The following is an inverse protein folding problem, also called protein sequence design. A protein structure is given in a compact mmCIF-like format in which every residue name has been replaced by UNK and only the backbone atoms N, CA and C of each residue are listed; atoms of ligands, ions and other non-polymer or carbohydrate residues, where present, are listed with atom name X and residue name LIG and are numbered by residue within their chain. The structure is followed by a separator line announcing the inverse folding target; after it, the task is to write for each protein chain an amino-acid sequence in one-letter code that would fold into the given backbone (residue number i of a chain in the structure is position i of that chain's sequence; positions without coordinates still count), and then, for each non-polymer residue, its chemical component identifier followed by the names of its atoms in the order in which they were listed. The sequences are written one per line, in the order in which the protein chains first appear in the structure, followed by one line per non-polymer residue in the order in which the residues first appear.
data_IF_584430851374
#
_entry.id   IF_584430851374
#
_cell.length_a   1.000
_cell.length_b   1.000
_cell.length_c   1.000
_cell.angle_alpha   90.00
_cell.angle_beta   90.00
_cell.angle_gamma   90.00
#
_symmetry.space_group_name_H-M   'P 1'
#
loop_
_entity.id
_entity.type
_entity.pdbx_description
1 polymer ?
#
# COMPACT_ATOMS: atom_id res chain seq x y z
N UNK A 1 -13.24 66.14 39.44
CA UNK A 1 -14.88 66.33 40.14
C UNK A 1 -14.58 65.34 40.76
N UNK A 2 -13.87 64.95 42.51
CA UNK A 2 -14.73 65.29 43.12
C UNK A 2 -15.97 63.94 43.58
N UNK A 3 -15.76 63.37 45.00
CA UNK A 3 -15.53 62.75 45.99
C UNK A 3 -16.97 62.14 46.35
N UNK A 4 -17.20 60.89 47.30
CA UNK A 4 -16.39 61.21 48.70
C UNK A 4 -16.93 60.09 48.94
N UNK A 5 -16.08 59.13 49.82
CA UNK A 5 -16.13 58.98 51.21
C UNK A 5 -17.66 58.59 52.06
N UNK A 6 -17.54 57.61 53.13
CA UNK A 6 -18.01 57.50 54.43
C UNK A 6 -18.53 55.85 54.90
N UNK A 7 -17.34 55.28 55.78
CA UNK A 7 -16.99 55.20 57.30
C UNK A 7 -18.23 54.99 57.68
N UNK A 8 -17.84 53.34 58.89
CA UNK A 8 -18.75 53.18 60.38
C UNK A 8 -19.46 52.74 60.20
N UNK A 9 -19.59 51.41 61.04
CA UNK A 9 -18.88 50.82 62.44
C UNK A 9 -19.43 49.75 62.69
N UNK A 10 -18.64 48.62 63.55
CA UNK A 10 -18.42 47.96 64.27
C UNK A 10 -19.68 47.71 64.87
N UNK A 11 -20.21 46.31 65.26
CA UNK A 11 -20.62 45.98 66.42
C UNK A 11 -20.37 44.16 66.59
N UNK A 12 -19.76 43.86 67.57
CA UNK A 12 -19.22 42.45 68.32
C UNK A 12 -20.51 41.68 69.44
N UNK A 13 -20.48 40.68 68.88
CA UNK A 13 -20.68 39.80 69.63
C UNK A 13 -21.05 38.16 69.45
N UNK A 14 -20.13 37.64 70.25
CA UNK A 14 -19.98 36.24 70.69
C UNK A 14 -20.92 35.14 70.61
N UNK A 15 -20.55 33.85 70.08
CA UNK A 15 -21.02 32.37 71.06
C UNK A 15 -21.62 31.69 70.21
N UNK A 16 -21.19 30.67 70.22
CA UNK A 16 -21.75 29.29 69.41
C UNK A 16 -20.99 28.49 68.67
N UNK A 17 -20.43 27.45 69.41
CA UNK A 17 -19.25 26.69 68.87
C UNK A 17 -20.45 25.17 68.31
N UNK A 18 -19.66 25.08 67.51
CA UNK A 18 -20.74 23.64 66.94
C UNK A 18 -19.22 22.86 66.19
N UNK A 19 -18.96 22.43 66.64
CA UNK A 19 -17.96 21.30 66.31
C UNK A 19 -18.44 20.45 65.15
N UNK A 20 -18.15 20.92 63.23
CA UNK A 20 -18.27 20.29 62.48
C UNK A 20 -16.80 19.50 61.82
N UNK A 21 -17.29 18.26 61.75
CA UNK A 21 -16.30 17.17 61.80
C UNK A 21 -15.94 17.13 60.04
N UNK A 22 -14.74 17.63 59.52
CA UNK A 22 -14.55 18.00 58.26
C UNK A 22 -14.35 16.39 58.14
N UNK A 23 -15.19 15.37 57.00
CA UNK A 23 -15.07 14.22 56.97
C UNK A 23 -13.87 14.58 55.54
N UNK A 24 -12.67 14.39 55.67
CA UNK A 24 -11.63 14.41 54.64
C UNK A 24 -12.35 13.09 53.81
N UNK A 25 -12.88 13.52 52.66
CA UNK A 25 -13.58 12.34 51.70
C UNK A 25 -11.67 12.20 51.62
N UNK A 26 -10.98 11.14 51.07
CA UNK A 26 -9.71 10.79 50.05
C UNK A 26 -9.48 11.24 48.57
N UNK A 27 -9.19 12.25 48.45
CA UNK A 27 -9.06 12.40 46.93
C UNK A 27 -8.50 10.65 46.20
N UNK A 28 -9.90 10.22 45.67
CA UNK A 28 -9.89 9.61 44.75
C UNK A 28 -8.33 9.42 43.90
N UNK A 29 -7.05 8.84 43.89
CA UNK A 29 -5.88 9.08 43.23
C UNK A 29 -6.21 8.52 41.89
N UNK A 30 -6.01 9.31 41.06
CA UNK A 30 -6.35 9.23 39.31
C UNK A 30 -5.57 8.58 39.30
N UNK A 31 -6.05 7.23 38.97
CA UNK A 31 -4.92 5.93 38.16
C UNK A 31 -4.32 7.16 37.21
N UNK A 32 -2.79 7.34 37.19
CA UNK A 32 -2.07 7.87 36.06
C UNK A 32 -2.25 6.60 35.33
N UNK A 33 -3.21 7.09 34.06
CA UNK A 33 -2.95 6.54 32.88
C UNK A 33 -1.64 5.68 32.31
N UNK A 34 -1.35 4.88 32.31
CA UNK A 34 0.32 4.49 31.67
C UNK A 34 -0.09 5.33 30.44
N UNK A 35 0.77 5.82 29.24
CA UNK A 35 0.85 5.74 28.32
C UNK A 35 0.68 5.00 27.60
N UNK A 36 0.18 5.37 26.54
CA UNK A 36 -0.06 4.63 25.78
C UNK A 36 1.02 3.95 24.68
N UNK A 37 1.51 2.25 24.69
CA UNK A 37 2.75 1.82 24.29
C UNK A 37 2.99 2.49 22.51
N UNK A 38 3.86 2.89 22.90
CA UNK A 38 4.62 3.28 21.32
C UNK A 38 6.00 2.76 20.79
N UNK A 39 5.62 2.59 19.74
CA UNK A 39 7.04 1.61 18.85
C UNK A 39 8.25 2.75 18.93
N UNK A 40 9.48 1.65 19.67
CA UNK A 40 10.90 2.38 19.23
C UNK A 40 11.17 3.00 18.41
N UNK A 41 10.90 4.39 17.92
CA UNK A 41 11.62 4.87 16.39
C UNK A 41 12.48 4.73 15.97
N UNK A 42 13.80 5.18 17.08
CA UNK A 42 15.13 4.84 16.34
C UNK A 42 15.24 3.51 16.04
N UNK A 43 15.02 2.32 17.10
CA UNK A 43 15.39 0.65 16.90
C UNK A 43 14.40 0.50 15.19
N UNK A 44 13.19 0.83 14.84
CA UNK A 44 12.85 0.83 13.49
C UNK A 44 13.49 1.28 12.44
N UNK A 45 13.96 2.83 12.31
CA UNK A 45 15.14 3.90 12.02
C UNK A 45 16.01 2.48 11.60
N UNK A 46 17.01 2.24 12.65
CA UNK A 46 18.39 1.06 12.24
C UNK A 46 18.21 0.12 12.16
N UNK A 47 16.45 -0.81 12.15
CA UNK A 47 16.23 -2.26 11.10
C UNK A 47 15.86 -1.45 9.44
N UNK A 48 15.27 -0.39 9.36
CA UNK A 48 15.31 0.13 7.85
C UNK A 48 16.89 0.58 7.17
N UNK A 49 17.33 0.74 7.82
CA UNK A 49 18.60 1.53 7.58
C UNK A 49 19.97 -0.05 7.28
N UNK A 50 19.92 -0.67 7.65
CA UNK A 50 20.27 -1.99 8.06
C UNK A 50 20.02 -2.70 6.84
N UNK A 51 18.65 -3.36 6.52
CA UNK A 51 18.15 -3.89 5.73
C UNK A 51 18.08 -3.17 4.42
N UNK A 52 18.60 -1.78 4.55
CA UNK A 52 18.64 -1.02 2.86
C UNK A 52 20.26 -1.01 2.69
N UNK A 53 20.91 -2.20 3.31
CA UNK A 53 22.31 -2.60 3.30
C UNK A 53 22.46 -3.74 1.79
N UNK A 54 20.93 -4.69 1.92
CA UNK A 54 20.93 -5.64 1.05
C UNK A 54 20.54 -5.25 -0.42
N UNK A 55 21.17 -4.97 -1.36
CA UNK A 55 20.57 -5.16 -2.78
C UNK A 55 21.58 -2.96 -2.71
N UNK A 56 22.05 -2.15 -1.82
CA UNK A 56 22.81 -1.01 -1.97
C UNK A 56 23.47 -1.72 -3.03
N UNK A 57 23.90 -0.47 -3.74
CA UNK A 57 25.08 0.05 -4.68
C UNK A 57 26.78 -0.08 -4.35
N UNK A 58 27.59 -0.86 -4.70
CA UNK A 58 28.86 -1.04 -3.68
C UNK A 58 29.59 0.27 -3.93
N UNK A 59 29.89 0.82 -2.46
CA UNK A 59 30.09 2.07 -2.07
C UNK A 59 29.15 2.87 -1.74
N UNK A 60 27.91 2.34 -2.04
CA UNK A 60 26.79 3.52 -2.17
C UNK A 60 26.05 3.96 -0.33
N UNK A 61 25.53 4.56 -0.30
CA UNK A 61 24.57 5.27 1.06
C UNK A 61 22.98 4.64 0.97
N UNK A 62 22.61 4.79 2.03
CA UNK A 62 21.19 4.68 2.17
C UNK A 62 20.79 5.67 0.99
N UNK A 63 20.97 7.11 0.73
CA UNK A 63 20.12 7.70 -0.37
C UNK A 63 20.54 6.91 -1.91
N UNK A 64 21.59 5.43 -1.79
CA UNK A 64 21.71 5.58 -3.59
C UNK A 64 20.71 4.28 -3.54
N UNK A 65 19.53 3.88 -2.89
CA UNK A 65 18.55 3.16 -2.93
C UNK A 65 19.27 1.85 -3.02
N UNK A 66 18.21 0.74 -3.25
CA UNK A 66 18.05 -1.21 -3.35
C UNK A 66 17.85 -1.26 -4.63
N UNK A 67 18.56 -2.53 -4.83
CA UNK A 67 18.25 -3.18 -5.34
C UNK A 67 17.65 -4.77 -5.39
N UNK A 68 17.10 -5.15 -4.63
CA UNK A 68 16.50 -6.01 -3.99
C UNK A 68 15.40 -7.10 -4.46
N UNK A 69 15.73 -7.31 -5.91
CA UNK A 69 14.73 -7.88 -6.57
C UNK A 69 14.48 -9.32 -6.30
N UNK A 70 13.42 -9.70 -5.91
CA UNK A 70 12.88 -11.09 -5.53
C UNK A 70 13.85 -12.22 -5.91
N UNK A 71 14.45 -13.06 -5.72
CA UNK A 71 14.83 -14.14 -5.78
C UNK A 71 16.39 -13.77 -6.23
N UNK A 72 16.61 -12.73 -6.06
CA UNK A 72 18.30 -11.99 -5.97
C UNK A 72 18.95 -12.84 -4.80
N UNK A 73 20.54 -12.22 -4.81
CA UNK A 73 21.16 -12.68 -3.38
C UNK A 73 20.92 -11.82 -2.18
N UNK A 74 20.37 -10.35 -2.80
CA UNK A 74 20.10 -9.12 -1.85
C UNK A 74 18.98 -9.86 -1.52
N UNK A 75 17.93 -10.44 -1.74
CA UNK A 75 16.56 -10.60 -1.58
C UNK A 75 16.95 -11.83 -0.20
N UNK A 76 17.77 -12.86 -0.73
CA UNK A 76 17.90 -14.00 -0.18
C UNK A 76 19.00 -13.48 1.71
N UNK A 77 19.51 -12.49 0.75
CA UNK A 77 20.10 -12.16 2.44
C UNK A 77 19.67 -11.08 3.33
N UNK A 78 18.58 -10.14 2.79
CA UNK A 78 17.88 -9.77 3.46
C UNK A 78 16.67 -10.20 3.95
N UNK A 79 16.11 -11.56 3.22
CA UNK A 79 15.27 -12.38 3.98
C UNK A 79 16.01 -13.25 5.45
N UNK A 80 17.03 -13.37 5.39
CA UNK A 80 17.96 -14.03 6.32
C UNK A 80 18.16 -12.87 7.20
N UNK A 81 17.97 -11.69 7.11
CA UNK A 81 18.18 -10.74 8.44
C UNK A 81 16.59 -10.85 8.78
N UNK A 82 15.69 -10.15 7.99
CA UNK A 82 14.13 -10.34 8.83
C UNK A 82 13.78 -11.20 9.24
N UNK A 83 14.27 -12.58 8.91
CA UNK A 83 14.00 -14.37 10.14
C UNK A 83 14.74 -13.75 11.48
N UNK A 84 15.54 -13.31 11.67
CA UNK A 84 16.74 -12.82 12.41
C UNK A 84 15.81 -12.08 13.51
N UNK A 85 15.74 -10.93 12.96
CA UNK A 85 14.58 -10.06 13.71
C UNK A 85 13.01 -10.42 14.08
N UNK A 86 12.57 -11.24 13.19
CA UNK A 86 11.74 -11.59 13.94
C UNK A 86 11.46 -12.93 14.68
N UNK A 87 12.73 -13.89 14.89
CA UNK A 87 13.07 -14.73 15.72
C UNK A 87 13.61 -13.80 16.90
N UNK A 88 14.71 -12.50 16.96
CA UNK A 88 14.63 -11.97 18.68
C UNK A 88 13.42 -10.84 18.60
N UNK A 89 12.50 -11.04 17.96
CA UNK A 89 11.16 -10.66 18.31
C UNK A 89 10.55 -11.30 19.07
N UNK A 90 10.88 -12.62 19.31
CA UNK A 90 9.84 -14.01 19.88
C UNK A 90 8.88 -14.16 18.47
N UNK A 91 8.98 -14.55 18.04
CA UNK A 91 8.06 -15.34 16.71
C UNK A 91 8.27 -16.20 16.49
N UNK A 92 7.79 -17.11 16.00
CA UNK A 92 8.14 -18.22 15.54
C UNK A 92 7.79 -18.05 14.23
N UNK A 93 9.59 -18.87 13.70
CA UNK A 93 9.11 -18.06 12.21
C UNK A 93 9.41 -19.28 11.06
N UNK A 94 8.49 -19.36 10.16
CA UNK A 94 8.21 -20.58 9.39
C UNK A 94 8.34 -19.98 8.26
N UNK A 95 8.64 -20.63 6.62
CA UNK A 95 8.63 -20.39 5.32
C UNK A 95 7.86 -20.75 4.75
N UNK A 96 6.71 -20.71 4.34
CA UNK A 96 5.77 -21.19 3.19
C UNK A 96 6.06 -21.91 1.83
N UNK A 97 5.27 -22.47 1.60
CA UNK A 97 5.71 -23.59 0.09
C UNK A 97 5.82 -22.03 -0.85
N UNK A 98 5.07 -20.89 -0.60
CA UNK A 98 5.25 -19.85 -1.75
C UNK A 98 6.25 -18.92 -1.49
N UNK A 99 7.00 -19.28 -0.27
CA UNK A 99 8.13 -18.34 -0.09
C UNK A 99 7.74 -17.29 1.43
N UNK A 100 6.76 -17.39 1.84
CA UNK A 100 6.12 -16.35 2.48
C UNK A 100 7.33 -17.00 3.81
N UNK A 101 7.71 -15.43 4.71
CA UNK A 101 8.12 -15.73 5.85
C UNK A 101 6.93 -15.32 6.84
N UNK A 102 6.64 -16.39 7.60
CA UNK A 102 5.61 -16.26 8.66
C UNK A 102 5.98 -16.51 9.99
N UNK A 103 5.71 -15.50 10.77
CA UNK A 103 5.79 -16.03 12.28
C UNK A 103 4.85 -15.31 13.51
N UNK A 104 4.52 -16.31 14.19
CA UNK A 104 3.74 -16.46 14.96
C UNK A 104 3.74 -15.95 16.28
N UNK A 105 3.16 -15.30 17.01
CA UNK A 105 2.69 -15.22 18.17
C UNK A 105 1.81 -15.29 18.98
N UNK A 106 1.38 -16.29 19.88
CA UNK A 106 0.44 -16.78 20.57
C UNK A 106 -0.68 -15.69 20.84
N UNK A 107 -1.36 -16.06 20.90
CA UNK A 107 -2.76 -15.35 21.62
C UNK A 107 -2.92 -15.84 22.95
N UNK A 108 -3.89 -14.94 23.51
CA UNK A 108 -4.14 -15.61 24.91
C UNK A 108 -5.55 -16.89 25.01
N UNK A 109 -5.80 -16.90 23.54
CA UNK A 109 -7.81 -17.54 22.99
C UNK A 109 -6.73 -18.39 22.06
N UNK A 110 -6.16 -19.46 22.01
CA UNK A 110 -5.76 -20.24 20.96
C UNK A 110 -5.98 -20.29 19.76
N UNK A 111 -7.72 -20.38 19.50
CA UNK A 111 -9.30 -21.07 18.43
C UNK A 111 -9.32 -19.47 17.74
N UNK A 112 -8.94 -18.61 18.87
CA UNK A 112 -8.98 -17.02 17.81
C UNK A 112 -8.53 -16.74 16.69
N UNK A 113 -9.11 -17.11 15.38
CA UNK A 113 -8.39 -16.54 14.55
C UNK A 113 -6.92 -15.47 14.58
N UNK A 114 -5.87 -15.33 13.76
CA UNK A 114 -5.09 -14.91 14.05
C UNK A 114 -5.06 -13.50 13.33
N UNK A 115 -4.64 -12.36 14.20
CA UNK A 115 -4.72 -10.61 13.15
C UNK A 115 -3.51 -11.02 12.09
N UNK A 116 -3.22 -10.54 11.27
CA UNK A 116 -2.52 -10.61 10.15
C UNK A 116 -1.90 -9.27 9.84
N UNK A 117 -0.54 -9.27 9.94
CA UNK A 117 0.32 -7.92 9.70
C UNK A 117 1.29 -8.47 8.76
N UNK A 118 1.82 -7.60 8.35
CA UNK A 118 2.95 -7.48 7.21
C UNK A 118 2.48 -6.62 6.07
N UNK A 119 4.20 -7.31 5.20
CA UNK A 119 4.17 -6.18 3.57
C UNK A 119 4.95 -7.31 3.18
N UNK A 120 6.34 -6.59 1.67
CA UNK A 120 6.75 -7.19 1.30
C UNK A 120 8.22 -6.29 1.56
N UNK A 121 9.58 -7.51 1.60
CA UNK A 121 10.85 -7.02 1.30
C UNK A 121 11.36 -6.81 -0.01
N UNK A 122 10.99 -7.88 -1.00
CA UNK A 122 11.68 -7.21 -2.32
C UNK A 122 11.47 -5.81 -3.04
N UNK A 123 12.07 -5.28 -3.85
CA UNK A 123 12.08 -4.48 -4.50
C UNK A 123 12.51 -4.11 -5.67
N UNK A 124 11.80 -3.05 -6.64
CA UNK A 124 12.55 -3.17 -8.06
C UNK A 124 13.77 -3.01 -8.18
N UNK A 125 14.47 -2.60 -9.39
CA UNK A 125 15.78 -2.67 -9.72
C UNK A 125 16.08 -1.09 -9.74
N UNK A 126 16.64 -0.69 -8.95
CA UNK A 126 16.99 0.88 -8.60
C UNK A 126 15.99 1.71 -7.96
N UNK A 127 14.99 0.30 -7.04
CA UNK A 127 14.05 1.45 -5.95
C UNK A 127 14.60 2.03 -4.96
N UNK A 128 13.81 2.33 -3.99
CA UNK A 128 13.66 3.41 -2.09
C UNK A 128 13.96 2.19 -1.26
N UNK A 129 14.10 2.62 -0.11
CA UNK A 129 14.21 1.79 1.25
C UNK A 129 12.91 1.71 2.01
N UNK A 130 11.71 2.35 1.51
CA UNK A 130 10.70 2.02 2.36
C UNK A 130 9.35 1.34 1.96
N UNK A 131 9.59 1.42 0.31
CA UNK A 131 8.78 0.56 -0.26
C UNK A 131 8.57 -0.91 0.47
N UNK A 132 7.45 -1.64 0.44
CA UNK A 132 6.91 -3.16 1.62
C UNK A 132 7.85 -2.81 2.60
N UNK A 133 9.30 -2.07 2.81
CA UNK A 133 9.94 -2.53 3.99
C UNK A 133 9.48 -1.69 5.41
N UNK A 134 8.72 -0.44 4.99
CA UNK A 134 8.14 0.16 6.16
C UNK A 134 7.28 -0.67 6.61
N UNK A 135 6.33 -1.54 6.07
CA UNK A 135 4.91 -2.57 6.81
C UNK A 135 5.84 -3.19 7.27
N UNK A 136 6.64 -4.12 6.73
CA UNK A 136 7.45 -5.25 7.18
C UNK A 136 8.08 -5.19 8.50
N UNK A 137 8.84 -4.35 8.54
CA UNK A 137 9.54 -4.06 9.70
C UNK A 137 8.71 -3.12 10.81
N UNK A 138 7.95 -2.55 10.48
CA UNK A 138 6.84 -1.78 11.29
C UNK A 138 6.02 -3.17 12.05
N UNK A 139 5.32 -4.06 11.32
CA UNK A 139 4.90 -5.55 11.81
C UNK A 139 5.65 -5.53 12.78
N UNK A 140 7.05 -6.10 12.68
CA UNK A 140 7.89 -6.82 13.73
C UNK A 140 7.98 -5.85 14.82
N UNK A 141 8.54 -5.26 14.88
CA UNK A 141 8.55 -3.71 15.77
C UNK A 141 7.00 -3.24 16.48
N UNK A 142 6.04 -3.83 15.98
CA UNK A 142 4.61 -3.93 16.56
C UNK A 142 4.97 -5.00 17.56
N UNK A 143 5.26 -6.40 17.12
CA UNK A 143 5.59 -7.25 17.84
C UNK A 143 6.41 -6.86 19.34
N UNK A 144 7.73 -6.42 18.79
CA UNK A 144 8.77 -6.05 20.05
C UNK A 144 8.13 -5.33 20.98
N UNK A 145 7.38 -4.74 20.46
CA UNK A 145 6.57 -2.90 21.78
C UNK A 145 5.73 -3.77 22.59
N UNK A 146 4.73 -4.78 21.66
CA UNK A 146 4.17 -5.33 22.86
C UNK A 146 4.66 -6.46 23.74
N UNK A 147 5.83 -7.07 23.38
CA UNK A 147 6.14 -8.26 24.39
C UNK A 147 7.07 -6.86 25.12
N UNK A 148 7.70 -6.12 25.06
CA UNK A 148 8.60 -4.94 25.99
C UNK A 148 7.24 -4.49 27.41
N UNK A 149 6.10 -4.06 26.49
CA UNK A 149 5.15 -3.35 27.66
C UNK A 149 4.33 -5.02 27.93
N UNK A 150 4.78 -5.91 27.92
CA UNK A 150 3.92 -7.06 28.45
C UNK A 150 2.40 -7.33 28.03
N UNK A 151 1.72 -6.54 26.78
CA UNK A 151 1.04 -7.11 26.19
C UNK A 151 0.40 -8.11 25.60
N UNK A 152 -0.38 -8.97 26.22
CA UNK A 152 -1.26 -9.88 25.90
C UNK A 152 -2.61 -9.60 24.90
N UNK A 153 -2.47 -9.77 23.20
CA UNK A 153 -3.44 -10.27 22.79
C UNK A 153 -4.51 -11.14 23.09
N UNK A 154 -5.81 -11.10 22.91
CA UNK A 154 -6.92 -12.12 22.76
C UNK A 154 -6.06 -12.97 21.25
N UNK A 155 -6.41 -12.68 20.27
CA UNK A 155 -6.05 -13.04 19.03
C UNK A 155 -4.77 -13.25 18.77
N UNK A 156 -3.74 -14.74 18.30
CA UNK A 156 -2.70 -14.73 17.79
C UNK A 156 -2.32 -13.97 16.89
N UNK A 157 -0.95 -13.00 16.98
CA UNK A 157 -0.47 -12.24 15.65
C UNK A 157 0.18 -12.69 14.95
N UNK A 158 -0.03 -13.23 13.39
CA UNK A 158 1.17 -13.30 12.62
C UNK A 158 1.82 -12.65 11.75
N UNK A 159 2.87 -12.25 11.63
CA UNK A 159 3.67 -11.52 11.02
C UNK A 159 4.20 -11.87 9.50
N UNK A 160 3.95 -11.59 8.40
CA UNK A 160 4.05 -12.08 7.23
C UNK A 160 4.60 -10.95 6.68
N UNK A 161 5.48 -11.47 6.13
CA UNK A 161 6.65 -11.02 4.53
C UNK A 161 6.32 -11.66 3.49
N UNK A 162 5.61 -11.23 2.49
CA UNK A 162 5.47 -11.76 1.50
C UNK A 162 6.30 -11.64 0.70
N UNK A 163 6.45 -12.72 -0.83
CA UNK A 163 7.73 -12.91 -1.59
C UNK A 163 7.20 -12.18 -3.03
N UNK A 164 8.41 -12.08 -3.73
CA UNK A 164 7.80 -11.62 -4.92
C UNK A 164 6.89 -10.27 -4.97
N UNK A 165 6.08 -9.57 -4.58
CA UNK A 165 5.63 -8.28 -4.20
C UNK A 165 5.86 -7.73 -6.05
N UNK A 166 6.95 -7.42 -5.94
CA UNK A 166 7.33 -6.27 -6.95
C UNK A 166 7.37 -6.74 -8.04
N UNK A 167 7.05 -8.05 -8.71
CA UNK A 167 7.23 -8.77 -9.62
C UNK A 167 6.06 -9.25 -9.55
N UNK A 168 4.91 -9.09 -9.37
CA UNK A 168 3.24 -9.46 -9.40
C UNK A 168 3.44 -10.04 -8.45
N UNK A 169 2.36 -9.39 -7.17
CA UNK A 169 1.80 -10.23 -5.87
C UNK A 169 2.26 -11.49 -6.09
N UNK A 170 3.21 -11.96 -6.07
CA UNK A 170 3.46 -13.75 -6.16
C UNK A 170 2.88 -14.38 -4.76
N UNK A 171 3.40 -14.16 -3.78
CA UNK A 171 3.43 -14.99 -2.27
C UNK A 171 1.97 -14.81 -2.14
N UNK A 172 1.44 -13.70 -1.60
CA UNK A 172 0.19 -13.34 -1.57
C UNK A 172 -1.19 -13.97 -2.43
N UNK A 173 -0.64 -13.56 -3.75
CA UNK A 173 -1.42 -14.62 -4.43
C UNK A 173 -1.70 -15.71 -4.38
N UNK A 174 -0.74 -16.64 -4.27
CA UNK A 174 -0.59 -18.25 -4.09
C UNK A 174 -1.30 -18.24 -2.90
N UNK A 175 -1.27 -17.53 -1.77
CA UNK A 175 -2.11 -17.52 -0.42
C UNK A 175 -3.77 -17.98 -0.63
N UNK A 176 -4.06 -16.69 -1.67
CA UNK A 176 -5.51 -16.31 -1.84
C UNK A 176 -5.71 -17.46 -2.98
N UNK A 177 -5.23 -17.20 -4.14
CA UNK A 177 -5.47 -18.06 -5.12
C UNK A 177 -4.48 -19.35 -5.77
N UNK A 178 -5.26 -20.27 -6.54
CA UNK A 178 -4.42 -21.67 -7.10
C UNK A 178 -3.36 -20.67 -8.08
N UNK A 179 -2.00 -21.32 -8.15
CA UNK A 179 -1.16 -20.78 -8.60
C UNK A 179 -1.08 -21.65 -9.69
N UNK A 180 -1.29 -21.46 -11.27
CA UNK A 180 -1.66 -22.15 -12.26
C UNK A 180 -0.20 -22.75 -12.40
N UNK A 181 0.64 -23.93 -13.50
CA UNK A 181 2.16 -24.64 -13.98
C UNK A 181 2.79 -23.67 -14.68
N UNK A 182 2.04 -22.45 -15.50
CA UNK A 182 2.89 -21.86 -16.40
C UNK A 182 3.40 -20.28 -15.83
N UNK A 183 2.81 -20.15 -14.40
CA UNK A 183 3.02 -18.95 -13.97
C UNK A 183 4.78 -19.67 -12.56
N UNK A 184 4.69 -20.82 -12.97
CA UNK A 184 6.23 -21.06 -12.22
C UNK A 184 7.51 -21.03 -13.17
N UNK A 185 7.00 -21.24 -14.31
CA UNK A 185 7.68 -21.32 -15.28
C UNK A 185 8.23 -19.86 -16.09
N UNK A 186 7.47 -18.84 -15.54
CA UNK A 186 8.07 -17.36 -16.00
C UNK A 186 9.36 -17.13 -15.37
N UNK A 187 10.24 -16.65 -16.29
CA UNK A 187 11.35 -16.43 -15.94
C UNK A 187 11.26 -15.10 -15.29
N UNK A 188 11.89 -15.19 -13.90
CA UNK A 188 11.86 -13.46 -13.28
C UNK A 188 13.30 -13.14 -12.82
N UNK A 189 14.14 -12.23 -12.80
CA UNK A 189 15.61 -11.99 -12.55
C UNK A 189 16.23 -12.94 -13.23
N UNK A 190 16.38 -13.36 -14.68
CA UNK A 190 17.24 -14.64 -15.02
C UNK A 190 17.07 -16.45 -14.44
N UNK A 191 16.28 -15.93 -14.12
CA UNK A 191 15.72 -17.41 -13.48
C UNK A 191 14.22 -18.22 -12.95
N UNK A 192 13.69 -19.12 -13.43
CA UNK A 192 12.19 -19.59 -13.57
C UNK A 192 11.58 -19.26 -11.87
N UNK A 193 10.64 -18.84 -11.81
CA UNK A 193 9.79 -18.51 -10.69
C UNK A 193 9.74 -19.84 -9.72
N UNK A 194 9.74 -20.96 -10.26
CA UNK A 194 10.34 -22.22 -9.68
C UNK A 194 11.48 -22.37 -9.15
N UNK A 195 12.48 -21.82 -9.62
CA UNK A 195 13.66 -21.82 -8.87
C UNK A 195 14.03 -20.76 -8.41
N UNK A 196 13.52 -19.72 -8.19
CA UNK A 196 13.55 -18.40 -7.14
C UNK A 196 12.69 -19.01 -5.97
N UNK A 197 11.57 -19.46 -6.16
CA UNK A 197 10.73 -20.07 -4.34
C UNK A 197 11.56 -21.06 -4.18
N UNK A 198 12.58 -21.94 -4.99
CA UNK A 198 12.84 -22.82 -4.26
C UNK A 198 14.48 -22.18 -3.25
N UNK A 199 15.98 -21.16 -3.95
CA UNK A 199 16.62 -20.30 -3.62
C UNK A 199 15.93 -19.94 -2.31
N UNK A 200 14.59 -18.97 -2.19
CA UNK A 200 14.31 -18.33 -0.95
C UNK A 200 13.72 -19.29 0.20
N UNK A 201 13.77 -20.74 0.16
CA UNK A 201 12.83 -21.91 0.82
C UNK A 201 11.95 -22.17 0.73
N UNK A 202 10.68 -21.78 -0.31
CA UNK A 202 9.29 -22.19 -0.99
C UNK A 202 9.88 -23.45 -1.76
N UNK A 203 8.29 -24.20 -1.57
CA UNK A 203 8.54 -25.42 -1.84
C UNK A 203 7.59 -25.62 -3.50
N UNK A 204 7.76 -25.32 -4.66
CA UNK A 204 7.25 -25.10 -5.76
C UNK A 204 6.32 -26.45 -5.56
N UNK A 205 6.40 -27.66 -5.63
CA UNK A 205 6.00 -28.48 -6.08
C UNK A 205 5.04 -29.55 -4.74
N UNK A 206 4.73 -28.30 -3.75
CA UNK A 206 4.23 -27.70 -2.57
C UNK A 206 3.03 -26.69 -2.66
N UNK A 207 2.90 -26.05 -4.09
CA UNK A 207 2.55 -24.59 -4.04
C UNK A 207 1.20 -24.28 -3.66
N UNK A 208 0.53 -25.73 -3.85
CA UNK A 208 -0.85 -25.98 -3.54
C UNK A 208 -1.21 -26.07 -1.94
N UNK A 209 -0.43 -26.17 -0.92
CA UNK A 209 -0.51 -26.41 0.54
C UNK A 209 0.18 -24.64 1.30
N UNK A 210 0.39 -23.53 0.33
CA UNK A 210 0.10 -22.30 0.95
C UNK A 210 -1.23 -21.15 0.83
N UNK A 211 -2.17 -22.18 0.29
CA UNK A 211 -3.50 -21.63 0.11
C UNK A 211 -4.41 -22.14 1.32
N UNK A 212 -4.50 -20.69 2.16
CA UNK A 212 -5.73 -20.41 2.77
C UNK A 212 -7.26 -20.24 3.18
N UNK A 213 -7.73 -20.88 3.85
CA UNK A 213 -9.26 -21.05 3.59
C UNK A 213 -9.88 -19.56 3.65
N UNK A 214 -10.76 -19.10 3.31
CA UNK A 214 -11.36 -17.95 3.29
C UNK A 214 -12.16 -17.70 4.83
N UNK A 215 -11.51 -16.24 5.45
CA UNK A 215 -12.09 -17.07 6.98
C UNK A 215 -11.12 -17.23 7.73
N UNK A 216 -9.75 -17.63 7.56
CA UNK A 216 -8.73 -17.90 8.28
C UNK A 216 -8.23 -17.23 9.26
N UNK A 217 -8.40 -16.28 9.08
CA UNK A 217 -7.78 -15.07 9.83
C UNK A 217 -8.90 -14.29 10.25
N UNK A 218 -8.73 -13.08 11.23
CA UNK A 218 -9.66 -12.48 11.94
C UNK A 218 -9.72 -11.08 10.78
N UNK A 219 -8.28 -10.62 10.70
CA UNK A 219 -7.79 -9.15 9.81
C UNK A 219 -7.04 -9.12 9.05
N UNK A 220 -6.59 -8.62 8.49
CA UNK A 220 -4.82 -8.04 7.17
C UNK A 220 -5.18 -6.67 7.78
N UNK A 221 -3.85 -6.46 8.17
CA UNK A 221 -2.93 -5.02 8.27
C UNK A 221 -1.87 -4.57 7.44
N UNK A 222 -2.43 -3.45 7.08
CA UNK A 222 -0.69 -3.04 5.83
C UNK A 222 -0.25 -1.70 6.36
N UNK A 223 0.55 -1.65 6.57
CA UNK A 223 1.46 -0.41 6.69
C UNK A 223 2.55 -0.21 5.29
N UNK A 224 1.81 1.24 4.60
CA UNK A 224 2.79 1.56 3.38
C UNK A 224 3.17 2.57 3.36
N UNK A 225 4.19 3.30 2.54
CA UNK A 225 4.04 4.52 2.01
C UNK A 225 3.10 4.80 0.81
N UNK A 226 2.68 5.83 0.71
CA UNK A 226 1.57 6.19 -0.06
C UNK A 226 1.78 6.66 -1.77
N UNK A 227 2.89 6.32 -1.67
CA UNK A 227 3.92 6.05 -3.39
C UNK A 227 3.41 7.49 -4.17
N UNK A 228 2.50 8.11 -3.65
CA UNK A 228 1.83 9.49 -4.41
C UNK A 228 2.26 10.51 -3.26
N UNK A 229 1.60 12.06 -3.50
CA UNK A 229 1.80 13.57 -3.19
C UNK A 229 0.92 13.79 -2.36
N UNK A 230 -0.20 13.24 -1.94
CA UNK A 230 -1.08 13.40 -1.73
C UNK A 230 -1.34 14.10 -0.34
N UNK A 231 -1.18 13.45 1.08
CA UNK A 231 -0.66 13.35 2.02
C UNK A 231 0.04 14.23 2.26
N UNK A 232 1.34 14.73 1.46
CA UNK A 232 2.35 15.14 1.91
C UNK A 232 1.96 16.64 1.66
N UNK A 233 1.17 16.87 0.59
CA UNK A 233 0.42 18.51 -0.01
C UNK A 233 -0.40 18.89 0.70
N UNK A 234 -1.41 17.46 1.68
CA UNK A 234 -2.49 17.94 2.49
C UNK A 234 -1.78 18.33 4.18
N UNK A 235 -0.35 17.87 4.15
CA UNK A 235 0.31 18.03 5.78
C UNK A 235 -0.84 17.21 6.73
N UNK A 236 -1.03 15.87 6.21
CA UNK A 236 -1.81 14.89 6.96
C UNK A 236 -0.52 13.57 7.27
N UNK A 237 -0.36 13.47 8.08
CA UNK A 237 0.61 12.52 8.13
C UNK A 237 0.13 10.70 8.41
N UNK A 238 -1.31 10.47 8.19
CA UNK A 238 -1.71 8.99 8.20
C UNK A 238 -2.96 9.55 7.36
N UNK A 239 -2.31 8.53 6.00
CA UNK A 239 -3.80 7.86 4.85
C UNK A 239 -4.82 6.58 5.88
N UNK A 240 -5.70 6.61 5.74
CA UNK A 240 -6.85 5.31 5.84
C UNK A 240 -6.76 5.43 4.37
N UNK A 241 -6.35 3.95 3.81
CA UNK A 241 -6.80 3.51 2.63
C UNK A 241 -8.52 3.04 2.36
N UNK A 242 -8.96 3.58 1.53
CA UNK A 242 -10.54 3.27 1.44
C UNK A 242 -10.30 1.77 0.54
N UNK A 243 -9.45 1.21 -0.35
CA UNK A 243 -8.93 0.28 -1.01
C UNK A 243 -8.35 0.58 -1.90
N UNK A 244 -7.83 -1.01 -2.78
CA UNK A 244 -7.05 -0.71 -3.69
C UNK A 244 -7.74 -0.56 -4.74
N UNK A 245 -6.92 0.20 -5.90
CA UNK A 245 -8.09 0.13 -7.08
C UNK A 245 -8.15 -1.11 -8.11
N UNK A 246 -8.87 -0.98 -9.04
CA UNK A 246 -9.13 -1.53 -9.77
C UNK A 246 -8.50 -1.43 -11.02
N UNK A 247 -8.19 -2.30 -11.89
CA UNK A 247 -7.65 -1.71 -13.38
C UNK A 247 -7.39 -2.50 -14.20
N UNK A 248 -8.08 -1.68 -15.43
CA UNK A 248 -8.39 -2.77 -17.17
C UNK A 248 -7.21 -1.97 -17.86
N UNK A 249 -6.50 -3.12 -18.27
CA UNK A 249 -5.83 -2.81 -19.43
C UNK A 249 -6.02 -2.95 -21.28
N UNK A 250 -6.48 -1.92 -21.95
CA UNK A 250 -6.46 -2.39 -22.96
C UNK A 250 -5.16 -2.62 -24.07
N UNK A 251 -4.81 -3.41 -25.13
CA UNK A 251 -4.24 -3.16 -26.00
C UNK A 251 -5.14 -2.65 -27.46
N UNK A 252 -4.82 -1.66 -27.85
CA UNK A 252 -5.33 -0.84 -29.40
C UNK A 252 -4.08 -1.07 -30.30
N UNK A 253 -4.53 -1.17 -31.53
CA UNK A 253 -4.28 -0.97 -32.40
C UNK A 253 -5.26 -0.37 -33.92
N UNK A 254 -4.15 0.29 -34.60
CA UNK A 254 -4.45 1.17 -35.33
C UNK A 254 -3.88 0.96 -36.40
N UNK A 255 -4.78 0.78 -37.29
CA UNK A 255 -4.43 0.14 -38.87
C UNK A 255 -4.93 1.83 -39.84
N UNK A 256 -4.08 2.04 -40.73
CA UNK A 256 -4.11 2.90 -41.98
C UNK A 256 -3.53 2.46 -42.63
N UNK A 257 -2.63 3.13 -43.85
CA UNK A 257 -2.08 2.39 -44.95
C UNK A 257 -0.40 3.30 -44.97
N UNK A 258 0.01 2.53 -45.17
CA UNK A 258 1.67 3.12 -45.58
C UNK A 258 2.19 3.90 -46.77
N UNK A 259 2.35 5.09 -46.76
CA UNK A 259 2.58 5.50 -48.42
C UNK A 259 3.79 6.36 -48.19
N UNK A 260 4.33 7.16 -49.39
CA UNK A 260 5.02 8.18 -49.27
C UNK A 260 4.86 9.45 -49.15
N UNK A 261 5.44 10.00 -48.01
CA UNK A 261 4.88 11.26 -47.26
C UNK A 261 5.07 12.66 -47.97
N UNK A 262 5.97 12.62 -49.18
CA UNK A 262 5.80 13.87 -49.65
C UNK A 262 4.76 13.73 -51.02
N UNK A 263 4.29 12.55 -51.30
CA UNK A 263 3.61 12.13 -52.87
C UNK A 263 1.87 11.85 -52.67
N UNK A 264 1.67 11.87 -51.01
CA UNK A 264 0.65 11.52 -50.56
C UNK A 264 -0.23 12.54 -50.30
N UNK A 265 -1.03 13.15 -51.14
CA UNK A 265 -2.18 13.98 -51.01
C UNK A 265 -2.50 13.94 -49.63
N UNK A 266 -3.16 15.22 -48.73
CA UNK A 266 -3.28 15.33 -47.57
C UNK A 266 -4.57 14.61 -47.31
N UNK A 267 -5.69 14.61 -48.37
CA UNK A 267 -7.11 14.14 -47.84
C UNK A 267 -7.30 12.51 -48.83
N UNK A 268 -6.18 11.95 -48.79
CA UNK A 268 -6.08 10.63 -49.42
C UNK A 268 -5.16 9.63 -48.16
N UNK A 269 -4.85 10.15 -47.18
CA UNK A 269 -4.02 9.43 -46.33
C UNK A 269 -4.97 8.90 -45.12
N UNK A 270 -4.44 7.46 -44.93
CA UNK A 270 -5.46 6.74 -43.71
C UNK A 270 -3.88 7.06 -42.87
N UNK A 271 -3.77 7.79 -42.38
CA UNK A 271 -2.40 7.76 -41.47
C UNK A 271 -2.54 7.44 -39.86
N UNK A 272 -2.44 6.23 -39.87
CA UNK A 272 -2.70 6.05 -38.40
C UNK A 272 -1.81 6.22 -37.11
N UNK A 273 -0.52 7.16 -36.87
CA UNK A 273 -0.03 8.29 -36.26
C UNK A 273 -0.96 8.96 -35.90
N UNK A 274 -1.68 9.63 -36.71
CA UNK A 274 -3.16 10.80 -36.87
C UNK A 274 -3.97 10.35 -35.72
N UNK A 275 -4.65 8.99 -35.97
CA UNK A 275 -5.30 8.35 -35.63
C UNK A 275 -5.28 8.15 -34.05
N UNK A 276 -4.20 7.39 -33.73
CA UNK A 276 -3.69 7.39 -32.73
C UNK A 276 -3.38 8.40 -31.84
N UNK A 277 -3.08 8.99 -32.29
CA UNK A 277 -2.70 11.00 -31.36
C UNK A 277 -3.95 11.34 -30.96
N UNK A 278 -5.04 11.36 -31.52
CA UNK A 278 -6.36 11.73 -31.46
C UNK A 278 -7.35 11.11 -30.62
N UNK A 279 -6.41 9.56 -30.04
CA UNK A 279 -7.08 8.86 -29.25
C UNK A 279 -6.28 8.73 -27.65
N UNK A 280 -5.36 9.05 -27.81
CA UNK A 280 -4.18 9.85 -26.61
C UNK A 280 -5.24 10.67 -26.27
N UNK A 281 -5.76 11.92 -27.20
CA UNK A 281 -5.78 13.44 -26.36
C UNK A 281 -7.75 12.34 -25.75
N UNK A 282 -8.48 11.49 -26.18
CA UNK A 282 -9.59 10.95 -26.25
C UNK A 282 -9.41 10.36 -24.50
N UNK A 283 -8.33 10.20 -24.60
CA UNK A 283 -8.35 8.74 -23.20
C UNK A 283 -8.24 9.91 -22.07
N UNK A 284 -7.08 11.06 -22.12
CA UNK A 284 -7.00 12.17 -21.24
C UNK A 284 -8.42 13.17 -21.45
N UNK A 285 -9.24 13.63 -22.12
CA UNK A 285 -10.62 14.03 -22.16
C UNK A 285 -11.44 13.45 -21.63
N UNK A 286 -11.81 11.87 -21.89
CA UNK A 286 -13.03 11.31 -21.19
C UNK A 286 -12.31 11.04 -19.53
N UNK A 287 -11.29 10.73 -19.37
CA UNK A 287 -11.01 10.60 -18.42
C UNK A 287 -10.87 12.09 -17.05
N UNK A 288 -10.79 12.69 -17.63
CA UNK A 288 -10.49 14.30 -16.83
C UNK A 288 -12.23 14.60 -16.80
N UNK A 289 -12.67 14.72 -17.82
CA UNK A 289 -14.22 15.05 -18.05
C UNK A 289 -15.46 14.22 -16.76
N UNK A 290 -14.72 12.71 -16.63
CA UNK A 290 -15.57 12.33 -15.40
C UNK A 290 -15.12 12.56 -13.90
N UNK A 291 -16.36 12.89 -13.33
CA UNK A 291 -16.16 13.23 -12.07
C UNK A 291 -15.44 12.23 -11.14
N UNK A 292 -14.53 12.74 -10.00
CA UNK A 292 -14.21 11.30 -9.33
C UNK A 292 -12.45 11.81 -9.15
N UNK A 293 -11.88 10.25 -9.01
CA UNK A 293 -10.39 10.25 -8.31
C UNK A 293 -9.60 9.32 -9.23
N UNK A 294 -10.56 8.62 -10.70
CA UNK A 294 -9.59 7.97 -11.81
C UNK A 294 -8.85 8.58 -12.35
N UNK A 295 -7.72 7.60 -12.91
CA UNK A 295 -6.82 8.00 -13.83
C UNK A 295 -6.84 6.99 -14.92
N UNK A 296 -6.52 7.61 -16.22
CA UNK A 296 -6.68 7.29 -17.97
C UNK A 296 -5.14 7.47 -18.39
N UNK A 297 -4.23 6.62 -18.53
CA UNK A 297 -2.83 6.50 -19.03
C UNK A 297 -2.56 5.83 -20.84
N UNK A 298 -2.26 6.66 -21.15
CA UNK A 298 -1.42 5.51 -22.67
C UNK A 298 -0.14 5.58 -22.32
N UNK A 299 0.41 4.06 -21.62
CA UNK A 299 1.44 4.07 -21.09
C UNK A 299 2.72 3.79 -22.69
N UNK A 300 2.17 3.32 -23.68
CA UNK A 300 3.31 2.98 -24.26
C UNK A 300 2.76 2.92 -25.53
N UNK A 301 3.63 3.68 -26.77
CA UNK A 301 3.23 3.54 -28.35
C UNK A 301 3.94 3.37 -29.22
N UNK A 302 4.02 3.11 -29.96
CA UNK A 302 4.85 1.78 -31.14
C UNK A 302 4.40 2.50 -32.27
N UNK A 303 5.19 3.21 -33.50
CA UNK A 303 4.44 3.24 -34.77
C UNK A 303 5.37 2.98 -35.81
N UNK A 304 5.03 2.64 -36.79
CA UNK A 304 5.34 1.76 -38.30
C UNK A 304 5.14 2.08 -39.28
N UNK A 305 6.13 2.70 -40.01
CA UNK A 305 7.29 2.29 -40.03
C UNK A 305 8.15 2.85 -39.33
N UNK A 306 7.84 3.92 -38.73
CA UNK A 306 8.79 4.68 -37.93
C UNK A 306 9.97 5.33 -38.73
N UNK A 307 9.37 5.70 -39.94
CA UNK A 307 10.27 6.04 -40.76
C UNK A 307 10.17 7.91 -41.15
N UNK A 308 11.11 9.23 -41.42
CA UNK A 308 10.11 10.22 -41.71
C UNK A 308 9.51 11.00 -42.84
N UNK A 309 10.01 9.83 -43.61
CA UNK A 309 9.30 10.09 -45.08
C UNK A 309 8.24 9.20 -45.65
N UNK A 310 7.50 8.37 -44.27
CA UNK A 310 6.43 7.30 -45.21
C UNK A 310 5.16 7.95 -44.05
N UNK A 311 3.78 7.85 -43.71
CA UNK A 311 2.54 8.01 -43.79
C UNK A 311 2.75 6.56 -42.73
N UNK A 312 2.65 6.76 -41.50
CA UNK A 312 2.61 5.65 -40.65
C UNK A 312 1.19 4.72 -41.31
N UNK A 313 1.53 3.49 -41.33
CA UNK A 313 0.72 2.27 -41.73
C UNK A 313 -0.13 1.56 -40.23
N UNK A 314 1.11 1.84 -39.20
CA UNK A 314 0.33 0.52 -38.05
C UNK A 314 0.86 1.78 -36.95
N UNK A 315 0.01 1.62 -35.42
CA UNK A 315 0.43 2.21 -34.56
C UNK A 315 -0.54 1.18 -33.71
N UNK A 316 0.78 0.76 -32.41
CA UNK A 316 0.26 0.11 -31.68
C UNK A 316 0.21 0.75 -30.42
N UNK A 317 -0.21 0.90 -29.19
CA UNK A 317 -0.47 1.24 -27.85
C UNK A 317 -1.10 1.04 -27.33
N UNK A 318 -1.01 1.01 -25.43
CA UNK A 318 -1.33 0.64 -24.59
C UNK A 318 -2.38 1.55 -23.77
N UNK A 319 -3.56 1.05 -23.50
CA UNK A 319 -4.45 1.94 -22.35
C UNK A 319 -4.75 1.59 -21.03
N UNK A 320 -5.09 2.19 -20.11
CA UNK A 320 -4.77 1.40 -18.77
C UNK A 320 -5.61 2.50 -18.13
N UNK A 321 -6.85 2.04 -17.46
CA UNK A 321 -7.89 3.12 -16.08
C UNK A 321 -7.67 2.41 -14.79
N UNK A 322 -7.32 3.16 -13.91
CA UNK A 322 -8.01 2.97 -12.48
C UNK A 322 -8.91 3.57 -11.41
N UNK A 323 -9.58 2.71 -10.88
CA UNK A 323 -10.90 3.91 -10.51
C UNK A 323 -10.71 2.30 -8.97
N UNK A 324 -11.31 2.60 -8.24
CA UNK A 324 -12.18 1.82 -6.89
C UNK A 324 -13.39 1.18 -7.45
N UNK A 325 -14.05 2.12 -8.17
CA UNK A 325 -15.49 1.65 -9.39
C UNK A 325 -15.05 1.14 -10.42
N UNK A 326 -15.05 -0.24 -10.33
CA UNK A 326 -14.73 -1.62 -11.27
C UNK A 326 -15.66 -0.76 -12.58
N UNK A 327 -17.32 -0.17 -11.90
CA UNK A 327 -18.07 0.43 -12.89
C UNK A 327 -17.60 1.48 -13.47
N UNK A 328 -17.08 2.19 -12.90
CA UNK A 328 -16.30 3.40 -13.30
C UNK A 328 -15.01 3.19 -14.45
N UNK A 329 -14.74 2.21 -14.30
CA UNK A 329 -13.25 2.03 -15.22
C UNK A 329 -13.88 1.47 -16.63
N UNK A 330 -15.08 0.16 -15.84
CA UNK A 330 -15.18 -0.38 -17.05
C UNK A 330 -16.30 1.02 -18.40
N UNK A 331 -16.79 2.03 -17.92
CA UNK A 331 -17.78 2.75 -18.54
C UNK A 331 -16.31 3.45 -19.25
N UNK A 332 -15.42 3.99 -18.59
CA UNK A 332 -14.47 5.00 -19.18
C UNK A 332 -13.67 4.44 -20.59
N UNK A 333 -13.63 2.64 -20.49
CA UNK A 333 -13.34 2.31 -21.25
C UNK A 333 -14.28 2.12 -22.38
N UNK A 334 -15.34 1.77 -22.01
CA UNK A 334 -16.22 1.52 -23.44
C UNK A 334 -16.48 3.37 -23.92
N UNK A 335 -16.29 3.84 -23.02
CA UNK A 335 -16.74 5.87 -23.96
C UNK A 335 -15.53 5.73 -24.77
N UNK A 336 -13.92 5.28 -24.39
CA UNK A 336 -12.74 5.67 -25.19
C UNK A 336 -12.91 4.47 -26.66
N UNK A 337 -13.48 3.24 -26.56
CA UNK A 337 -14.00 1.99 -26.93
C UNK A 337 -14.84 3.15 -28.73
N UNK A 338 -16.03 3.78 -28.06
CA UNK A 338 -16.80 4.46 -28.79
C UNK A 338 -15.97 5.81 -30.08
N UNK A 339 -15.59 6.28 -29.10
CA UNK A 339 -15.01 7.65 -29.36
C UNK A 339 -13.65 6.83 -30.68
N UNK A 340 -13.12 5.00 -30.42
CA UNK A 340 -11.83 4.88 -31.17
C UNK A 340 -12.51 4.84 -32.58
N UNK A 341 -14.27 4.24 -32.88
CA UNK A 341 -14.81 4.16 -33.73
C UNK A 341 -14.78 5.61 -34.59
N UNK A 342 -15.16 6.64 -33.70
CA UNK A 342 -15.55 7.70 -34.25
C UNK A 342 -14.02 7.92 -35.06
N UNK A 343 -12.98 8.03 -34.37
CA UNK A 343 -11.42 8.56 -35.02
C UNK A 343 -11.16 7.79 -36.47
N UNK A 344 -11.69 6.11 -36.04
CA UNK A 344 -11.93 5.75 -37.52
C UNK A 344 -12.29 5.94 -38.41
N UNK A 345 -13.58 6.41 -38.51
CA UNK A 345 -13.95 6.43 -39.36
C UNK A 345 -13.40 8.04 -40.09
N UNK A 346 -13.06 9.06 -39.06
CA UNK A 346 -13.08 10.37 -39.63
C UNK A 346 -11.38 9.88 -40.56
N UNK A 347 -10.67 9.45 -39.99
CA UNK A 347 -9.50 9.20 -40.37
C UNK A 347 -8.82 8.40 -42.11
N UNK A 348 -10.01 7.23 -41.89
CA UNK A 348 -9.91 6.41 -42.86
C UNK A 348 -9.45 4.92 -42.26
N UNK A 349 -9.22 4.99 -40.98
CA UNK A 349 -8.34 4.31 -40.25
C UNK A 349 -9.29 2.49 -40.09
N UNK A 350 -8.45 1.75 -39.65
CA UNK A 350 -8.66 0.79 -38.79
C UNK A 350 -8.51 1.12 -37.14
N UNK A 351 -9.41 0.77 -36.28
CA UNK A 351 -8.70 0.52 -34.62
C UNK A 351 -9.42 -0.47 -34.07
N UNK A 352 -8.83 -1.89 -33.77
CA UNK A 352 -9.17 -2.58 -32.62
C UNK A 352 -8.77 -1.95 -31.28
N UNK A 353 -9.70 -2.07 -30.27
CA UNK A 353 -9.86 -1.69 -29.20
C UNK A 353 -10.25 -2.55 -28.07
N UNK A 354 -8.91 -3.56 -27.50
CA UNK A 354 -9.49 -5.14 -26.42
C UNK A 354 -8.99 -5.35 -25.00
N UNK A 355 -9.26 -5.38 -24.33
CA UNK A 355 -9.15 -5.56 -23.32
C UNK A 355 -8.47 -6.58 -22.85
N UNK A 356 -7.33 -6.44 -22.30
CA UNK A 356 -6.44 -7.99 -21.96
C UNK A 356 -6.08 -8.19 -20.83
N UNK A 357 -6.28 -7.61 -19.99
CA UNK A 357 -6.23 -7.92 -18.18
C UNK A 357 -7.71 -6.63 -17.22
N UNK A 358 -8.14 -7.40 -16.43
CA UNK A 358 -9.05 -6.51 -15.41
C UNK A 358 -8.53 -7.45 -14.17
N UNK A 359 -8.27 -6.51 -13.43
CA UNK A 359 -8.04 -6.50 -11.98
C UNK A 359 -9.55 -6.34 -11.59
N UNK A 360 -10.03 -6.74 -10.40
CA UNK A 360 -11.00 -6.22 -9.57
C UNK A 360 -10.30 -5.10 -8.37
N UNK A 361 -11.07 -4.06 -8.21
CA UNK A 361 -10.97 -3.58 -6.60
C UNK A 361 -11.06 -4.18 -5.46
N UNK A 362 -9.91 -3.83 -4.78
CA UNK A 362 -10.01 -4.35 -3.15
C UNK A 362 -10.69 -4.04 -2.23
N UNK A 363 -11.39 -3.16 -1.82
CA UNK A 363 -12.16 -2.47 -0.72
C UNK A 363 -11.66 -2.74 0.67
N UNK A 364 -11.26 -2.17 1.31
CA UNK A 364 -11.27 -1.80 2.57
C UNK A 364 -12.22 -2.10 3.99
N UNK A 365 -12.10 -3.00 4.30
CA UNK A 365 -13.51 -3.05 5.58
C UNK A 365 -13.69 -1.84 6.67
N UNK A 366 -14.93 -1.43 6.39
CA UNK A 366 -15.24 -0.20 6.75
C UNK A 366 -14.77 0.42 9.17
N UNK A 367 -14.66 -0.97 9.03
CA UNK A 367 -14.85 -1.28 10.57
C UNK A 367 -13.61 -1.41 11.13
N UNK A 368 -12.59 -1.69 10.09
CA UNK A 368 -11.08 -1.58 10.10
C UNK A 368 -10.92 0.05 9.81
N UNK A 369 -11.43 0.53 9.16
CA UNK A 369 -10.79 1.86 8.83
C UNK A 369 -11.20 2.91 9.83
N UNK A 370 -12.68 2.46 10.79
CA UNK A 370 -12.99 3.38 11.88
C UNK A 370 -11.83 2.98 12.71
N UNK A 371 -10.77 1.40 12.61
CA UNK A 371 -9.99 1.52 13.84
C UNK A 371 -9.12 2.23 13.67
N UNK A 372 -8.30 2.13 12.47
CA UNK A 372 -7.28 3.36 12.16
C UNK A 372 -7.34 4.46 12.40
N UNK A 373 -8.45 4.93 12.26
CA UNK A 373 -9.11 6.73 12.45
C UNK A 373 -9.05 6.68 13.84
N UNK A 374 -9.40 5.88 14.73
CA UNK A 374 -9.38 6.28 16.05
C UNK A 374 -8.41 5.63 16.78
N UNK A 375 -7.56 4.72 16.25
CA UNK A 375 -6.14 4.24 16.43
C UNK A 375 -5.36 5.89 16.34
N UNK A 376 -5.39 6.33 15.50
CA UNK A 376 -4.67 7.57 14.73
C UNK A 376 -5.09 9.10 15.67
N UNK A 377 -6.35 9.07 15.96
CA UNK A 377 -6.91 10.11 16.72
C UNK A 377 -6.28 10.17 18.18
N UNK A 378 -6.23 8.91 18.72
CA UNK A 378 -5.95 8.26 20.53
C UNK A 378 -4.46 8.91 20.54
N UNK A 379 -3.49 8.99 19.27
CA UNK A 379 -2.12 9.82 19.05
C UNK A 379 -2.25 11.18 18.84
N UNK A 380 -3.13 12.19 18.71
CA UNK A 380 -3.23 13.28 18.44
C UNK A 380 -2.92 13.60 16.50
N UNK A 381 -3.15 11.99 15.57
CA UNK A 381 -2.55 12.12 14.40
C UNK A 381 -3.93 12.65 13.37
N UNK A 382 -3.62 13.39 12.50
CA UNK A 382 -5.02 13.55 11.53
C UNK A 382 -5.16 12.60 10.45
N UNK A 383 -6.25 12.11 10.01
CA UNK A 383 -6.05 11.68 8.99
C UNK A 383 -6.54 11.43 7.58
N UNK A 384 -6.91 11.31 6.58
CA UNK A 384 -7.25 11.58 5.44
C UNK A 384 -7.42 10.28 5.16
N UNK A 385 -8.85 10.31 4.47
CA UNK A 385 -8.96 8.75 3.20
C UNK A 385 -8.68 8.95 2.09
N UNK A 386 -8.17 7.71 1.23
CA UNK A 386 -8.02 8.08 0.23
C UNK A 386 -7.22 6.30 -0.45
N UNK A 387 -7.66 5.91 -1.92
CA UNK A 387 -7.56 5.22 -2.52
C UNK A 387 -5.99 4.60 -2.60
N UNK A 388 -5.43 3.19 -2.78
CA UNK A 388 -4.28 3.26 -3.61
C UNK A 388 -4.82 3.28 -4.96
N UNK A 389 -3.37 3.51 -6.03
CA UNK A 389 -3.52 3.60 -7.01
C UNK A 389 -2.28 2.63 -7.25
N UNK A 390 -1.58 1.70 -6.26
CA UNK A 390 -1.23 1.31 -6.86
C UNK A 390 -1.77 -0.11 -6.38
N UNK A 391 -0.55 -1.31 -6.58
CA UNK A 391 -1.38 -2.89 -6.02
C UNK A 391 -0.73 -3.19 -4.96
N UNK A 392 -0.97 -3.76 -4.21
CA UNK A 392 -0.78 -4.52 -2.58
C UNK A 392 -0.84 -6.08 -2.27
N UNK A 393 -0.31 -6.30 -1.62
CA UNK A 393 -0.55 -8.01 -1.27
C UNK A 393 -2.12 -7.72 -0.19
N UNK A 394 -2.35 -6.63 0.68
CA UNK A 394 -3.92 -7.00 0.57
C UNK A 394 -4.98 -7.35 0.11
N UNK A 395 -4.56 -7.10 -1.68
CA UNK A 395 -5.33 -6.92 -2.41
C UNK A 395 -5.71 -8.20 -2.61
N UNK A 396 -5.24 -8.99 -2.51
CA UNK A 396 -5.23 -10.54 -2.63
C UNK A 396 -5.74 -11.10 -0.89
N UNK A 397 -5.22 -10.89 0.02
CA UNK A 397 -5.72 -10.92 1.66
C UNK A 397 -7.39 -10.48 1.45
N UNK A 398 -7.85 -9.74 1.12
CA UNK A 398 -9.21 -9.04 0.85
C UNK A 398 -10.49 -10.00 0.19
N UNK A 399 -9.70 -11.08 -0.73
CA UNK A 399 -10.47 -12.23 -1.77
C UNK A 399 -11.38 -13.39 -0.09
N UNK A 400 -9.86 -13.42 0.94
CA UNK A 400 -9.79 -14.27 2.10
C UNK A 400 -10.48 -13.96 3.54
N UNK A 401 -10.23 -12.28 3.54
CA UNK A 401 -11.00 -11.73 5.32
C UNK A 401 -11.02 -10.37 4.98
N UNK A 402 -11.52 -9.54 6.11
CA UNK A 402 -11.48 -7.87 5.92
C UNK A 402 -9.73 -7.24 6.08
N UNK A 403 -9.60 -6.59 5.22
CA UNK A 403 -8.03 -6.62 5.35
C UNK A 403 -8.41 -4.60 5.92
N UNK A 404 -7.44 -3.62 5.98
CA UNK A 404 -7.29 -2.70 6.36
C UNK A 404 -6.23 -1.80 5.78
N UNK A 405 -5.42 -1.08 5.58
CA UNK A 405 -4.32 -0.48 5.16
C UNK A 405 -3.74 1.09 5.59
N UNK A 406 -2.78 1.56 5.96
CA UNK A 406 -2.51 2.60 6.92
C UNK A 406 -1.20 2.97 5.55
N UNK A 407 -1.46 4.29 4.99
CA UNK A 407 -0.30 5.30 4.53
C UNK A 407 -0.10 6.14 5.33
N UNK A 408 1.79 6.59 5.08
CA UNK A 408 2.20 7.56 5.04
C UNK A 408 2.82 8.27 4.30
N UNK A 409 3.21 9.47 4.85
CA UNK A 409 3.54 10.15 3.27
C UNK A 409 5.27 10.11 2.21
N UNK A 410 4.79 10.20 1.04
CA UNK A 410 6.34 9.76 0.14
C UNK A 410 6.19 11.56 0.12
N UNK A 411 7.41 11.96 -0.07
CA UNK A 411 8.19 13.32 -0.25
C UNK A 411 8.63 13.24 -1.69
N UNK A 412 7.76 14.16 -2.17
CA UNK A 412 7.84 14.56 -3.70
C UNK A 412 6.60 13.67 -4.65
N UNK A 413 5.88 12.44 -3.54
CA UNK A 413 5.43 11.31 -4.17
C UNK A 413 6.24 10.71 -5.01
N UNK A 414 7.55 10.33 -4.98
CA UNK A 414 8.71 9.67 -5.23
C UNK A 414 8.33 8.05 -4.82
N UNK A 415 8.62 7.44 -5.94
CA UNK A 415 8.14 5.86 -5.28
C UNK A 415 8.97 5.48 -6.54
N UNK A 416 9.69 3.74 -6.37
CA UNK A 416 10.08 2.88 -7.29
C UNK A 416 11.45 3.60 -7.83
N UNK A 417 12.09 4.50 -7.14
CA UNK A 417 13.28 4.91 -7.05
C UNK A 417 14.32 5.63 -6.04
N UNK A 418 15.48 5.67 -6.51
CA UNK A 418 16.50 5.98 -5.22
C UNK A 418 16.32 6.99 -4.28
N UNK A 419 15.46 8.35 -5.05
CA UNK A 419 14.98 9.03 -3.99
C UNK A 419 13.93 9.36 -3.63
N UNK A 420 13.14 7.61 -3.22
CA UNK A 420 11.93 7.65 -2.60
C UNK A 420 12.43 7.88 -1.27
N UNK A 421 11.75 8.94 -0.44
CA UNK A 421 11.81 9.55 0.44
C UNK A 421 10.16 9.56 1.57
N UNK A 422 10.65 8.78 3.13
CA UNK A 422 9.41 9.30 3.63
C UNK A 422 10.21 10.10 4.69
N UNK A 423 9.47 10.66 5.53
CA UNK A 423 10.17 11.40 7.36
C UNK A 423 10.46 10.41 8.06
N UNK A 424 11.23 9.90 8.99
CA UNK A 424 11.40 8.89 9.98
C UNK A 424 10.30 9.61 10.93
N UNK A 425 9.61 10.39 11.18
CA UNK A 425 8.72 10.87 11.94
C UNK A 425 7.71 10.50 11.90
N UNK A 426 6.93 10.19 10.09
CA UNK A 426 6.07 9.58 9.49
C UNK A 426 5.92 8.26 9.42
N UNK A 427 7.10 7.60 9.37
CA UNK A 427 7.60 6.05 9.83
C UNK A 427 6.91 5.88 10.65
N UNK A 428 7.50 6.67 12.27
CA UNK A 428 7.10 6.13 13.32
C UNK A 428 5.84 6.24 13.75
N UNK A 429 4.93 7.32 13.41
CA UNK A 429 3.76 7.60 12.97
C UNK A 429 2.74 6.49 12.72
N UNK A 430 3.26 6.24 11.66
CA UNK A 430 2.47 4.75 10.78
C UNK A 430 2.37 3.33 11.40
N UNK A 431 3.61 2.97 12.23
CA UNK A 431 3.85 2.16 12.75
C UNK A 431 3.23 2.50 14.24
N UNK A 432 2.98 3.53 15.09
CA UNK A 432 2.24 3.70 16.42
C UNK A 432 0.69 3.88 15.96
N UNK A 433 0.24 3.99 14.61
CA UNK A 433 -1.01 3.67 14.55
C UNK A 433 -1.28 2.11 14.02
N UNK A 434 -0.15 1.63 13.74
CA UNK A 434 -0.37 -0.29 13.32
C UNK A 434 -1.02 -0.39 14.48
N UNK A 435 0.49 -0.38 15.36
CA UNK A 435 0.36 -0.39 17.03
C UNK A 435 -1.37 -0.48 17.30
N UNK A 436 -1.96 0.84 17.73
CA UNK A 436 -3.06 1.05 18.26
C UNK A 436 -3.59 0.23 17.56
N UNK A 437 -3.89 0.02 16.33
CA UNK A 437 -5.15 -0.74 15.35
C UNK A 437 -5.10 -1.54 15.82
N UNK A 438 -4.01 -2.46 16.16
CA UNK A 438 -3.86 -4.12 16.24
C UNK A 438 -4.44 -4.39 17.71
N UNK A 439 -4.19 -3.68 18.63
CA UNK A 439 -4.76 -3.68 19.72
C UNK A 439 -6.24 -3.21 19.77
N UNK A 440 -7.06 -2.91 19.22
CA UNK A 440 -8.53 -1.89 19.19
C UNK A 440 -9.15 -3.00 18.42
N UNK A 441 -8.43 -3.60 16.86
CA UNK A 441 -8.94 -4.99 15.94
C UNK A 441 -9.49 -6.57 16.76
N UNK A 442 -7.86 -6.45 17.82
CA UNK A 442 -8.04 -7.82 18.75
C UNK A 442 -9.02 -7.85 19.52
N UNK A 443 -10.10 -6.26 20.07
CA UNK A 443 -10.86 -6.48 20.96
C UNK A 443 -12.08 -6.12 20.08
N UNK A 444 -12.59 -6.20 19.00
CA UNK A 444 -13.32 -5.66 18.01
C UNK A 444 -14.06 -6.81 17.48
N UNK A 445 -15.06 -7.01 17.64
CA UNK A 445 -15.79 -8.10 16.17
C UNK A 445 -16.20 -6.58 15.10
N UNK A 446 -15.38 -7.43 14.20
CA UNK A 446 -15.15 -7.51 12.87
C UNK A 446 -16.29 -7.68 11.85
#
# INVERSE_FOLDING_TARGET
MSFNIARRRFVSNLTGGLLTGAILRPAAARAATSAEPRVNASRLQSTLEELSTFGRPAGGSFADGVSRVAYSDADVAGRAYVIGLMKSAGLDTTIDPAGNIVGRRPGSDRMARPILIGSHIDSVPNGGNFDGDVGSLSAIEVVRTLNEHKVTTRHPLEVTIWSNEEGGPFGSAAVAEPVPPERLALIFNGITMRDGLRRIGGDPDRIAQARRPTGSFHCYLELHIEQGGTLERAAIPIGVVDGIVSIDEYAVEVRGFANHAGTTPMGERHDALLAASKLVEAVREITTRTPGRQVGTVGRLQVFPNAPNVVPGLVKLSVEFRDLSADTVARLGNEVAARAKEIAEQTGTEISFERIARDPPALADPKIQAQIEAAAASLDLKTMHLPSGAGHDAQFLAKLGPMGMIFVPSLGGISHSPKELSRWSDVANGADVLLQTVRRVDRAKL
#
